data_IF_354574638993
#
_entry.id   IF_354574638993
#
_cell.length_a   1.000
_cell.length_b   1.000
_cell.length_c   1.000
_cell.angle_alpha   90.00
_cell.angle_beta   90.00
_cell.angle_gamma   90.00
#
_symmetry.space_group_name_H-M   'P 1'
#
loop_
_entity.id
_entity.type
_entity.pdbx_description
1 polymer ?
#
# COMPACT_ATOMS: atom_id res chain seq x y z
N UNK A 1 8.22 -5.11 -5.16
CA UNK A 1 8.66 -4.08 -4.28
C UNK A 1 8.05 -4.21 -2.83
N UNK A 2 8.05 -4.31 -1.68
CA UNK A 2 7.92 -4.21 -0.30
C UNK A 2 7.32 -2.70 -0.09
N UNK A 3 5.97 -2.64 -0.09
CA UNK A 3 5.26 -0.87 0.14
C UNK A 3 5.74 -0.50 1.51
N UNK A 4 6.05 -1.19 2.36
CA UNK A 4 6.86 -0.80 3.72
C UNK A 4 7.81 -1.62 4.33
N UNK A 5 8.61 -1.00 4.83
CA UNK A 5 10.21 -2.17 5.24
C UNK A 5 10.00 -2.31 6.64
N UNK A 6 10.49 -3.10 7.71
CA UNK A 6 10.90 -3.21 8.70
C UNK A 6 11.44 -1.92 10.01
N UNK A 7 12.32 -1.37 9.08
CA UNK A 7 12.74 -0.05 9.95
C UNK A 7 10.94 1.19 9.78
N UNK A 8 10.09 1.26 8.77
CA UNK A 8 9.14 1.92 9.20
C UNK A 8 8.17 1.24 9.85
N UNK A 9 8.19 -0.13 10.64
CA UNK A 9 7.48 -0.65 11.38
C UNK A 9 7.88 -0.47 12.30
N UNK A 10 9.24 -0.30 12.79
CA UNK A 10 9.77 -0.19 14.21
C UNK A 10 9.94 1.77 14.47
N UNK A 11 9.52 2.35 14.03
CA UNK A 11 8.92 3.91 13.58
C UNK A 11 7.66 3.86 14.18
N UNK A 12 6.40 3.32 13.49
CA UNK A 12 4.78 2.78 13.81
C UNK A 12 4.23 1.91 13.10
N UNK A 13 3.91 0.58 14.22
CA UNK A 13 3.52 0.83 15.25
C UNK A 13 4.40 1.11 16.15
N UNK A 14 5.51 0.08 16.11
CA UNK A 14 6.76 0.55 17.40
C UNK A 14 7.17 -0.75 17.78
N UNK A 15 8.84 -0.94 18.29
CA UNK A 15 9.27 -2.55 18.69
C UNK A 15 8.26 -2.81 19.82
N UNK A 16 7.68 -1.82 20.56
CA UNK A 16 7.13 -2.79 21.89
C UNK A 16 5.86 -3.44 20.85
N UNK A 17 4.85 -3.12 19.70
CA UNK A 17 3.92 -3.78 19.46
C UNK A 17 4.35 -5.07 19.01
N UNK A 18 5.60 -4.67 18.03
CA UNK A 18 6.05 -6.24 17.13
C UNK A 18 6.35 -6.99 18.35
N UNK A 19 7.08 -6.80 18.84
CA UNK A 19 7.59 -7.77 20.68
C UNK A 19 6.69 -8.88 20.85
N UNK A 20 5.50 -8.26 21.06
CA UNK A 20 4.06 -8.87 21.48
C UNK A 20 3.45 -9.87 20.51
N UNK A 21 3.65 -9.09 18.54
CA UNK A 21 2.60 -9.74 18.38
C UNK A 21 3.67 -11.22 16.88
N UNK A 22 4.93 -10.49 17.35
CA UNK A 22 6.08 -10.76 16.04
C UNK A 22 6.43 -12.22 16.80
N UNK A 23 6.61 -12.09 18.36
CA UNK A 23 7.10 -13.20 19.16
C UNK A 23 6.82 -14.77 18.41
N UNK A 24 7.77 -15.43 18.36
CA UNK A 24 7.11 -16.82 18.21
C UNK A 24 6.09 -17.13 19.02
N UNK A 25 4.71 -18.35 18.77
CA UNK A 25 3.86 -18.71 19.78
C UNK A 25 4.28 -20.19 20.53
N UNK A 26 4.24 -19.65 21.58
CA UNK A 26 4.91 -20.52 22.78
C UNK A 26 6.22 -20.13 23.38
N UNK A 27 7.26 -19.14 22.80
CA UNK A 27 8.22 -19.08 23.14
C UNK A 27 8.06 -17.51 24.23
N UNK A 28 9.77 -17.33 24.79
CA UNK A 28 9.81 -16.09 25.53
C UNK A 28 9.28 -14.73 24.50
N UNK A 29 9.16 -13.63 25.06
CA UNK A 29 8.70 -12.38 24.31
C UNK A 29 10.10 -12.14 24.07
N UNK A 30 10.50 -11.31 22.92
CA UNK A 30 11.52 -10.54 22.69
C UNK A 30 11.59 -9.54 23.35
N UNK A 31 13.19 -8.98 23.90
CA UNK A 31 13.01 -7.82 24.40
C UNK A 31 12.91 -6.55 23.53
N UNK A 32 11.99 -5.77 23.83
CA UNK A 32 11.68 -4.44 23.40
C UNK A 32 13.06 -3.99 22.67
N UNK A 33 14.01 -3.96 23.72
CA UNK A 33 15.40 -2.92 22.87
C UNK A 33 16.23 -4.24 21.82
N UNK A 34 16.01 -5.30 21.77
CA UNK A 34 16.59 -6.56 21.23
C UNK A 34 15.81 -6.33 19.89
N UNK A 35 14.27 -6.13 19.93
CA UNK A 35 13.30 -6.11 19.05
C UNK A 35 13.34 -4.84 17.90
N UNK A 36 14.01 -3.53 18.81
CA UNK A 36 14.22 -2.32 17.74
C UNK A 36 15.68 -2.21 17.19
N UNK A 37 16.19 -3.02 17.99
CA UNK A 37 17.62 -3.49 17.39
C UNK A 37 17.61 -4.23 16.00
N UNK A 38 16.97 -5.19 15.57
CA UNK A 38 16.86 -6.09 15.42
C UNK A 38 15.90 -5.76 13.51
N UNK A 39 14.99 -4.82 14.11
CA UNK A 39 14.29 -4.09 12.94
C UNK A 39 14.92 -3.19 12.01
N UNK A 40 15.80 -2.24 12.98
CA UNK A 40 16.68 -1.15 12.33
C UNK A 40 17.81 -1.72 12.24
N UNK A 41 18.31 -3.07 12.42
CA UNK A 41 19.61 -3.22 11.77
C UNK A 41 20.63 -2.59 12.87
N UNK A 42 20.68 -2.80 13.83
CA UNK A 42 21.94 -1.90 14.64
C UNK A 42 22.70 -3.27 15.37
N UNK A 43 23.42 -2.39 16.01
CA UNK A 43 24.25 -3.91 17.06
C UNK A 43 23.65 -4.71 18.07
N UNK A 44 23.98 -6.00 17.88
CA UNK A 44 23.13 -6.58 18.81
C UNK A 44 24.32 -7.54 19.77
N UNK A 45 25.02 -7.00 20.24
CA UNK A 45 26.21 -7.95 20.57
C UNK A 45 26.21 -8.08 21.72
N UNK A 46 25.15 -7.04 22.63
CA UNK A 46 24.88 -7.27 24.41
C UNK A 46 23.76 -8.43 24.43
N UNK A 47 23.54 -9.03 23.88
CA UNK A 47 22.40 -9.76 23.28
C UNK A 47 22.36 -11.41 23.30
N UNK A 48 22.37 -12.50 24.77
CA UNK A 48 22.89 -14.21 23.93
C UNK A 48 22.50 -14.67 22.55
N UNK A 49 22.86 -15.31 22.05
CA UNK A 49 22.87 -16.09 20.72
C UNK A 49 21.54 -16.60 20.65
N UNK A 50 20.88 -17.22 21.67
CA UNK A 50 19.40 -17.70 21.69
C UNK A 50 18.38 -16.44 21.66
N UNK A 51 18.74 -15.37 22.59
CA UNK A 51 17.39 -14.47 22.24
C UNK A 51 17.80 -13.82 20.84
N UNK A 52 19.25 -13.85 20.01
CA UNK A 52 19.54 -12.94 18.96
C UNK A 52 18.47 -14.17 17.58
N UNK A 53 18.47 -15.26 17.65
CA UNK A 53 17.68 -15.88 17.44
C UNK A 53 16.29 -15.84 17.27
N UNK A 54 15.64 -15.98 18.77
CA UNK A 54 14.56 -15.62 18.61
C UNK A 54 13.92 -14.13 18.04
N UNK A 55 15.03 -13.30 18.16
CA UNK A 55 14.30 -12.11 17.48
C UNK A 55 14.59 -11.87 15.99
N UNK A 56 15.10 -12.68 15.43
CA UNK A 56 15.77 -13.32 13.75
C UNK A 56 14.31 -13.74 13.55
N UNK A 57 13.72 -14.99 14.22
CA UNK A 57 12.48 -15.49 14.05
C UNK A 57 11.33 -14.62 13.89
N UNK A 58 11.83 -13.45 14.88
CA UNK A 58 10.50 -12.76 15.23
C UNK A 58 10.51 -11.60 13.82
N UNK A 59 11.44 -11.67 13.38
CA UNK A 59 11.84 -10.39 12.35
C UNK A 59 11.46 -11.05 10.86
N UNK A 60 11.72 -12.41 10.49
CA UNK A 60 11.20 -13.13 9.26
C UNK A 60 9.83 -13.21 9.28
N UNK A 61 8.84 -13.46 10.51
CA UNK A 61 7.13 -13.37 10.45
C UNK A 61 7.45 -11.74 10.47
N UNK A 62 7.85 -10.91 10.28
CA UNK A 62 7.40 -9.42 10.16
C UNK A 62 7.75 -9.22 8.65
N UNK A 63 8.88 -9.77 7.99
CA UNK A 63 9.17 -9.72 6.93
C UNK A 63 8.12 -10.59 6.16
N UNK A 64 7.54 -11.40 6.21
CA UNK A 64 6.38 -12.17 5.74
C UNK A 64 5.80 -11.87 5.55
N UNK A 65 5.01 -11.18 6.64
CA UNK A 65 3.79 -10.46 6.71
C UNK A 65 3.81 -9.11 5.82
N UNK A 66 4.83 -8.18 5.71
CA UNK A 66 5.33 -7.41 4.55
C UNK A 66 4.97 -7.71 3.13
N UNK A 67 5.84 -8.80 3.06
CA UNK A 67 5.30 -9.75 1.65
C UNK A 67 3.97 -9.75 1.26
N UNK A 68 3.30 -10.58 2.29
CA UNK A 68 2.54 -10.74 1.68
C UNK A 68 0.95 -9.26 1.90
N UNK A 69 1.13 -8.59 2.80
CA UNK A 69 0.48 -7.23 2.56
C UNK A 69 1.02 -6.73 1.22
N UNK A 70 2.05 -6.86 1.04
CA UNK A 70 2.75 -5.90 -0.41
C UNK A 70 2.11 -6.62 -1.89
N UNK A 71 1.83 -8.10 -1.80
CA UNK A 71 1.36 -8.95 -2.86
C UNK A 71 -0.26 -8.31 -2.86
N UNK A 72 -1.00 -8.47 -1.81
CA UNK A 72 -2.70 -8.35 -1.62
C UNK A 72 -2.55 -6.64 -2.62
N UNK A 73 -1.74 -6.00 -2.01
CA UNK A 73 -1.88 -4.58 -2.63
C UNK A 73 -1.30 -4.70 -4.34
N UNK A 74 -0.36 -5.05 -4.64
CA UNK A 74 -0.15 -5.65 -5.95
C UNK A 74 -1.08 -6.34 -6.51
N UNK A 75 -1.82 -7.07 -6.24
CA UNK A 75 -3.32 -7.63 -7.02
C UNK A 75 -4.52 -6.84 -6.93
N UNK A 76 -4.60 -6.03 -6.11
CA UNK A 76 -5.85 -4.42 -6.65
C UNK A 76 -5.23 -3.96 -7.61
N UNK A 77 -3.74 -3.29 -7.34
CA UNK A 77 -3.22 -2.31 -8.32
C UNK A 77 -3.46 -3.16 -9.58
N UNK A 78 -3.04 -3.95 -10.01
CA UNK A 78 -3.42 -5.09 -11.40
C UNK A 78 -4.15 -5.29 -11.53
N UNK A 79 -5.64 -5.26 -10.93
CA UNK A 79 -6.89 -5.13 -11.33
C UNK A 79 -7.35 -3.93 -11.54
N UNK A 80 -6.84 -2.49 -11.21
CA UNK A 80 -6.99 -1.49 -11.46
C UNK A 80 -6.12 -1.10 -12.59
N UNK A 81 -5.04 -1.82 -13.61
CA UNK A 81 -4.93 -1.56 -14.71
C UNK A 81 -3.51 -0.78 -14.54
N UNK A 82 -2.79 -0.85 -13.04
CA UNK A 82 -1.32 -0.24 -13.00
C UNK A 82 -0.25 -1.58 -13.55
N UNK A 83 0.95 -0.45 -13.83
CA UNK A 83 1.66 -1.19 -14.85
C UNK A 83 2.50 -2.06 -13.29
N UNK A 84 3.14 -3.35 -13.42
CA UNK A 84 3.95 -3.57 -11.85
C UNK A 84 5.21 -4.06 -12.59
N UNK A 85 6.17 -4.15 -11.26
CA UNK A 85 6.08 -2.96 -10.13
C UNK A 85 5.90 -1.73 -10.19
N UNK A 86 4.83 -1.10 -9.64
CA UNK A 86 4.87 0.03 -9.54
C UNK A 86 5.67 0.92 -9.03
N UNK A 87 6.04 1.75 -9.98
CA UNK A 87 7.57 3.37 -9.51
C UNK A 87 6.35 4.36 -9.29
N UNK A 88 6.64 4.51 -7.80
CA UNK A 88 5.93 6.05 -6.82
C UNK A 88 6.94 6.41 -6.45
N UNK A 89 7.32 7.97 -6.89
CA UNK A 89 8.67 8.79 -6.56
C UNK A 89 8.29 8.69 -4.95
N UNK A 90 9.23 9.04 -4.18
CA UNK A 90 9.92 8.89 -2.99
C UNK A 90 9.38 10.20 -2.63
N UNK A 91 8.26 10.16 -1.52
CA UNK A 91 7.90 11.70 -1.25
C UNK A 91 6.39 12.26 -1.63
N UNK A 92 5.52 10.82 -2.88
CA UNK A 92 4.30 11.11 -3.13
C UNK A 92 3.02 10.85 -2.30
N UNK A 93 2.22 11.46 -2.75
CA UNK A 93 1.11 10.96 -2.06
C UNK A 93 0.65 9.42 -1.79
N UNK A 94 0.69 9.33 -3.06
CA UNK A 94 0.40 7.63 -3.72
C UNK A 94 1.53 6.84 -2.61
N UNK A 95 2.70 7.26 -3.04
CA UNK A 95 3.54 6.28 -1.40
C UNK A 95 3.28 6.07 -0.94
N UNK A 96 2.45 7.32 0.02
CA UNK A 96 2.66 7.71 1.49
C UNK A 96 1.04 6.88 1.58
N UNK A 97 0.02 6.68 0.61
CA UNK A 97 -1.07 6.10 1.36
C UNK A 97 -1.11 4.23 0.71
N UNK A 98 -0.18 3.80 -0.10
CA UNK A 98 0.46 2.81 0.14
C UNK A 98 0.81 2.05 1.20
N UNK A 99 2.14 3.23 1.73
CA UNK A 99 2.72 2.91 3.01
C UNK A 99 1.98 2.46 3.86
N UNK A 100 0.83 3.30 4.24
CA UNK A 100 -0.28 3.28 5.25
C UNK A 100 -1.18 1.81 5.24
N UNK A 101 -1.40 1.52 4.38
CA UNK A 101 -2.53 0.65 3.80
C UNK A 101 -1.55 -0.70 4.02
N UNK A 102 -0.42 -1.09 3.23
CA UNK A 102 0.92 -1.82 3.52
C UNK A 102 0.85 -2.20 5.16
N UNK A 103 1.11 -0.99 6.21
CA UNK A 103 1.36 -0.69 7.23
C UNK A 103 -0.02 -1.86 8.07
N UNK A 104 -1.29 -1.08 7.76
CA UNK A 104 -2.41 -1.75 8.55
C UNK A 104 -2.90 -3.43 7.93
N UNK A 105 -2.40 -3.63 7.04
CA UNK A 105 -2.59 -5.28 6.50
C UNK A 105 -1.71 -5.63 7.29
N UNK A 106 -0.02 -5.49 7.15
CA UNK A 106 1.17 -6.32 7.85
C UNK A 106 0.91 -6.26 9.06
N UNK A 107 -0.11 -5.44 9.58
CA UNK A 107 -0.17 -5.53 11.62
C UNK A 107 -1.59 -6.77 11.63
N UNK A 108 -2.26 -6.46 10.78
CA UNK A 108 -3.56 -7.10 10.59
C UNK A 108 -3.14 -8.75 11.07
N UNK A 109 -2.10 -9.19 9.76
CA UNK A 109 -1.44 -10.33 10.05
C UNK A 109 -0.51 -11.03 11.07
N UNK A 110 0.11 -9.88 11.19
CA UNK A 110 0.64 -10.37 12.46
C UNK A 110 -0.16 -10.74 13.75
N UNK A 111 -1.27 -10.27 13.97
CA UNK A 111 -2.51 -10.10 15.17
C UNK A 111 -3.23 -11.37 14.43
N UNK A 112 -3.55 -11.92 13.82
CA UNK A 112 -4.86 -12.69 13.06
C UNK A 112 -4.86 -13.70 14.00
N UNK A 113 -3.97 -14.32 14.66
CA UNK A 113 -4.37 -15.62 15.82
C UNK A 113 -5.01 -14.76 17.02
N UNK A 114 -5.03 -13.83 17.67
CA UNK A 114 -5.28 -13.14 18.41
C UNK A 114 -7.07 -12.98 19.03
N UNK A 115 -7.25 -13.79 20.14
CA UNK A 115 -8.37 -14.27 20.27
C UNK A 115 -8.55 -12.86 20.63
N UNK A 116 -9.56 -12.09 19.93
CA UNK A 116 -10.02 -10.86 20.22
C UNK A 116 -11.57 -10.47 19.65
N UNK A 117 -12.19 -9.60 20.25
CA UNK A 117 -13.88 -9.11 19.77
C UNK A 117 -13.46 -8.47 18.11
N UNK A 118 -13.63 -9.31 17.04
CA UNK A 118 -13.29 -8.48 15.70
C UNK A 118 -14.00 -6.96 15.40
N UNK A 119 -15.34 -7.16 15.87
CA UNK A 119 -15.89 -5.66 15.82
C UNK A 119 -15.41 -4.80 16.15
N UNK A 120 -14.78 -4.47 17.90
CA UNK A 120 -13.75 -3.62 18.39
C UNK A 120 -12.61 -3.23 18.17
N UNK A 121 -12.21 -4.46 17.30
CA UNK A 121 -10.39 -4.04 17.10
C UNK A 121 -10.07 -2.97 16.16
N UNK A 122 -9.30 -2.12 16.66
CA UNK A 122 -9.00 -1.35 15.62
C UNK A 122 -7.93 -1.71 14.59
N UNK A 123 -7.02 -2.83 14.51
CA UNK A 123 -6.54 -3.39 13.82
C UNK A 123 -7.28 -3.71 12.52
N UNK A 124 -8.18 -4.27 12.96
CA UNK A 124 -9.42 -4.86 11.95
C UNK A 124 -9.73 -4.14 10.62
N UNK A 125 -10.64 -2.77 11.80
CA UNK A 125 -11.00 -1.54 11.53
C UNK A 125 -10.22 -0.96 10.13
N UNK A 126 -8.83 -0.57 10.51
CA UNK A 126 -8.21 -0.28 9.87
C UNK A 126 -7.46 -1.33 8.41
N UNK A 127 -7.79 -2.49 8.75
CA UNK A 127 -6.93 -3.14 7.34
C UNK A 127 -8.78 -3.24 6.89
N UNK A 128 -9.78 -3.44 7.09
CA UNK A 128 -10.96 -3.49 6.52
C UNK A 128 -11.48 -1.74 5.73
N UNK A 129 -10.79 -0.51 6.23
CA UNK A 129 -10.85 0.28 5.64
C UNK A 129 -9.68 0.41 4.56
N UNK A 130 -8.44 -0.13 4.46
CA UNK A 130 -7.94 -0.56 3.66
C UNK A 130 -7.69 -1.36 2.49
N UNK A 131 -8.20 -2.50 2.65
CA UNK A 131 -9.18 -2.99 1.46
C UNK A 131 -10.24 -2.29 0.86
N UNK A 132 -11.28 -1.68 1.60
CA UNK A 132 -12.11 -0.50 1.04
C UNK A 132 -11.39 0.51 -0.03
N UNK A 133 -10.40 1.14 0.35
CA UNK A 133 -9.89 1.91 -0.47
C UNK A 133 -9.25 1.33 -1.51
N UNK A 134 -8.87 0.14 -1.20
CA UNK A 134 -7.44 -0.47 -2.32
C UNK A 134 -9.09 -1.25 -3.66
N UNK A 135 -9.81 -1.58 -3.19
CA UNK A 135 -10.94 -2.08 -3.78
C UNK A 135 -11.62 -0.53 -4.36
N UNK A 136 -11.35 0.62 -4.09
CA UNK A 136 -12.15 1.40 -4.81
C UNK A 136 -10.86 2.14 -6.30
N UNK A 137 -9.92 1.52 -5.61
CA UNK A 137 -8.34 1.57 -6.22
C UNK A 137 -8.81 0.98 -7.24
N UNK A 138 -8.63 -0.22 -7.39
CA UNK A 138 -9.08 -1.19 -8.60
C UNK A 138 -10.56 -1.00 -9.67
N UNK A 139 -11.02 -0.17 -8.44
CA UNK A 139 -12.47 0.34 -9.38
C UNK A 139 -12.16 1.42 -10.51
N UNK A 140 -11.40 2.01 -10.60
CA UNK A 140 -10.94 3.41 -10.50
C UNK A 140 -11.44 4.37 -10.61
N UNK A 141 -12.50 4.84 -9.00
CA UNK A 141 -12.79 5.62 -8.15
C UNK A 141 -11.45 6.29 -7.59
N UNK A 142 -11.24 6.30 -6.51
CA UNK A 142 -9.64 6.43 -6.16
C UNK A 142 -8.64 6.56 -7.11
N UNK A 143 -7.96 7.75 -6.58
CA UNK A 143 -6.37 8.09 -7.40
C UNK A 143 -4.95 7.85 -6.75
N UNK A 144 -4.55 7.84 -7.08
CA UNK A 144 -2.64 7.33 -6.22
C UNK A 144 -1.85 8.73 -6.09
N UNK A 145 -2.89 9.88 -6.45
CA UNK A 145 -2.17 11.65 -6.72
C UNK A 145 -2.20 11.74 -8.00
N UNK A 146 -1.42 13.09 -7.90
CA UNK A 146 -1.09 13.51 -10.05
C UNK A 146 -0.02 12.97 -10.40
N UNK A 147 1.03 12.16 -9.78
CA UNK A 147 1.86 11.29 -10.26
C UNK A 147 0.61 9.69 -10.87
N UNK A 148 -0.38 9.61 -10.42
CA UNK A 148 -0.99 8.24 -10.92
C UNK A 148 -0.78 8.16 -12.27
N UNK A 149 0.48 6.87 -12.67
CA UNK A 149 0.23 6.39 -14.00
C UNK A 149 -1.15 5.90 -15.12
N UNK A 150 -1.92 5.64 -13.79
CA UNK A 150 -3.33 4.92 -14.86
C UNK A 150 -4.20 6.27 -15.38
N UNK A 151 -3.32 7.18 -15.42
CA UNK A 151 -4.14 8.67 -15.71
C UNK A 151 -3.47 8.90 -17.40
N UNK A 152 -2.21 8.57 -17.13
CA UNK A 152 -1.75 8.75 -18.52
C UNK A 152 -2.57 7.59 -19.66
N UNK A 153 -2.95 6.30 -18.74
CA UNK A 153 -3.63 5.36 -19.61
C UNK A 153 -5.17 5.92 -20.07
N UNK A 154 -6.03 6.65 -19.11
CA UNK A 154 -7.39 7.58 -19.32
C UNK A 154 -7.28 8.63 -20.38
N UNK A 155 -6.62 9.12 -20.66
CA UNK A 155 -5.75 10.50 -21.29
C UNK A 155 -6.39 10.14 -22.78
N UNK A 156 -6.89 8.63 -23.17
CA UNK A 156 -6.63 8.54 -24.77
C UNK A 156 -8.12 8.00 -25.42
N UNK A 157 -9.03 7.67 -24.31
CA UNK A 157 -10.67 7.21 -25.60
C UNK A 157 -12.12 7.72 -24.73
N UNK A 158 -12.11 8.81 -24.07
CA UNK A 158 -13.75 9.01 -23.48
C UNK A 158 -13.78 10.39 -23.35
N UNK A 159 -12.96 11.88 -23.40
CA UNK A 159 -13.29 13.05 -23.51
C UNK A 159 -12.90 13.94 -24.40
N UNK A 160 -12.36 13.33 -25.41
CA UNK A 160 -12.16 13.98 -27.22
C UNK A 160 -13.27 14.41 -27.71
N UNK A 161 -14.01 14.73 -27.37
CA UNK A 161 -15.38 14.80 -28.60
C UNK A 161 -15.44 16.18 -29.76
N UNK A 162 -14.79 14.89 -30.93
CA UNK A 162 -14.30 15.50 -32.11
C UNK A 162 -15.70 15.55 -33.01
N UNK A 163 -16.57 17.12 -33.19
CA UNK A 163 -17.20 17.10 -34.44
C UNK A 163 -16.88 17.70 -35.51
N UNK A 164 -16.78 16.22 -36.40
CA UNK A 164 -16.73 16.40 -38.08
C UNK A 164 -17.51 17.01 -38.79
N UNK A 165 -17.71 18.09 -38.90
CA UNK A 165 -19.10 18.69 -39.83
C UNK A 165 -18.40 18.94 -41.28
N UNK A 166 -19.57 18.41 -42.16
CA UNK A 166 -19.21 19.38 -43.66
C UNK A 166 -19.52 20.48 -44.00
N UNK A 167 -18.36 21.04 -44.36
CA UNK A 167 -18.04 22.34 -44.81
C UNK A 167 -19.35 23.39 -45.21
N UNK A 168 -20.02 24.43 -44.83
CA UNK A 168 -21.52 24.93 -44.70
C UNK A 168 -21.46 24.77 -46.52
N UNK A 169 -22.34 24.53 -46.96
CA UNK A 169 -22.97 24.57 -48.51
C UNK A 169 -23.63 26.20 -48.51
N UNK A 170 -24.01 26.70 -47.80
CA UNK A 170 -24.74 27.95 -47.85
C UNK A 170 -24.32 28.65 -47.00
N UNK A 171 -23.71 29.25 -47.15
CA UNK A 171 -22.92 30.42 -46.56
C UNK A 171 -23.01 32.09 -47.21
N UNK A 172 -22.81 33.01 -46.28
CA UNK A 172 -22.92 34.19 -46.96
C UNK A 172 -22.34 34.46 -48.22
N UNK A 173 -21.19 33.99 -48.63
CA UNK A 173 -20.79 34.58 -49.60
C UNK A 173 -21.41 33.74 -51.01
N UNK A 174 -22.00 32.58 -50.30
CA UNK A 174 -22.70 31.90 -51.71
C UNK A 174 -23.84 32.28 -52.07
N UNK A 175 -24.79 33.37 -51.03
CA UNK A 175 -25.89 33.95 -51.23
C UNK A 175 -25.89 35.52 -51.71
N UNK A 176 -24.23 36.14 -52.57
CA UNK A 176 -24.79 36.80 -52.94
C UNK A 176 -25.00 37.08 -54.13
N UNK A 177 -24.96 35.94 -54.89
CA UNK A 177 -25.08 35.72 -56.30
C UNK A 177 -26.70 35.86 -56.42
N UNK A 178 -27.42 35.54 -55.48
CA UNK A 178 -28.80 35.46 -55.32
C UNK A 178 -29.76 36.82 -54.90
N UNK A 179 -28.88 38.08 -54.87
CA UNK A 179 -29.26 39.75 -54.65
C UNK A 179 -29.09 40.39 -55.54
#
# INVERSE_FOLDING_TARGET
MPYITPLELAERPGAQELSQVASSDGQPLVEVALMDATLRGTDRSAWAPDQVAGADAALARVQDAVAEAGALIDGHLAQGGYALPLDLSSGSAGKTMLTAWARAISRYLLNRNRVSEESKDPVVRDYRDALRLLGQVAQGKLKLGAEDPSTSAGAGSSTDVRFDGAPNVFGRSELRAFR
#
